data_IF_105452536082
#
_entry.id   IF_105452536082
#
_cell.length_a   1.000
_cell.length_b   1.000
_cell.length_c   1.000
_cell.angle_alpha   90.00
_cell.angle_beta   90.00
_cell.angle_gamma   90.00
#
_symmetry.space_group_name_H-M   'P 1'
#
loop_
_entity.id
_entity.type
_entity.pdbx_description
1 polymer ?
#
# COMPACT_ATOMS: atom_id res chain seq x y z
N UNK A 1 22.11 -36.26 19.13
CA UNK A 1 22.80 -35.52 18.60
C UNK A 1 22.29 -35.14 17.09
N UNK A 2 21.82 -33.90 16.47
CA UNK A 2 22.07 -32.41 17.14
C UNK A 2 20.43 -32.00 16.87
N UNK A 3 19.75 -31.68 18.26
CA UNK A 3 18.77 -30.29 17.99
C UNK A 3 19.25 -29.53 17.50
N UNK A 4 18.38 -28.83 16.13
CA UNK A 4 18.56 -27.54 15.63
C UNK A 4 18.21 -26.54 16.55
N UNK A 5 18.77 -25.96 17.45
CA UNK A 5 18.04 -24.72 17.86
C UNK A 5 17.22 -23.88 17.45
N UNK A 6 16.38 -23.66 17.79
CA UNK A 6 15.22 -22.75 17.64
C UNK A 6 15.92 -21.12 18.14
N UNK A 7 16.14 -20.40 17.82
CA UNK A 7 16.53 -18.98 17.73
C UNK A 7 15.46 -18.54 18.52
N UNK A 8 15.52 -18.43 19.78
CA UNK A 8 14.76 -17.38 20.44
C UNK A 8 14.55 -16.48 20.15
N UNK A 9 13.31 -15.79 19.66
CA UNK A 9 13.37 -14.46 19.33
C UNK A 9 13.30 -13.28 20.80
N UNK A 10 13.97 -12.12 20.78
CA UNK A 10 13.96 -11.64 22.05
C UNK A 10 12.99 -10.65 22.47
N UNK A 11 12.44 -11.22 23.77
CA UNK A 11 11.50 -10.18 24.09
C UNK A 11 11.12 -9.58 24.71
N UNK A 12 12.07 -8.41 25.07
CA UNK A 12 12.53 -7.36 25.72
C UNK A 12 12.71 -5.97 25.30
N UNK A 13 12.80 -5.51 25.70
CA UNK A 13 12.86 -3.26 25.20
C UNK A 13 14.34 -3.62 25.08
N UNK A 14 15.10 -4.42 26.39
CA UNK A 14 16.66 -3.98 26.84
C UNK A 14 17.19 -4.91 25.45
N UNK A 15 17.31 -5.92 25.28
CA UNK A 15 17.72 -6.95 23.96
C UNK A 15 17.23 -6.46 22.58
N UNK A 16 16.51 -5.82 22.55
CA UNK A 16 15.98 -4.87 21.21
C UNK A 16 17.44 -4.01 21.16
N UNK A 17 17.27 -3.18 21.64
CA UNK A 17 18.20 -1.85 21.84
C UNK A 17 19.64 -2.21 21.45
N UNK A 18 19.83 -2.90 22.05
CA UNK A 18 21.57 -4.10 22.15
C UNK A 18 21.70 -4.73 20.61
N UNK A 19 21.02 -5.04 19.86
CA UNK A 19 21.13 -5.91 18.54
C UNK A 19 20.96 -4.40 17.41
N UNK A 20 20.05 -3.92 17.76
CA UNK A 20 20.01 -2.72 17.26
C UNK A 20 21.68 -1.65 16.55
N UNK A 21 22.03 -1.53 18.05
CA UNK A 21 23.25 -0.24 18.34
C UNK A 21 24.47 -1.65 17.41
N UNK A 22 24.17 -2.82 17.13
CA UNK A 22 25.23 -3.66 16.94
C UNK A 22 24.85 -4.01 15.34
N UNK A 23 24.16 -3.57 14.79
CA UNK A 23 23.37 -3.21 13.34
C UNK A 23 23.97 -1.98 12.70
N UNK A 24 23.70 -0.58 13.49
CA UNK A 24 24.28 0.38 13.43
C UNK A 24 25.96 0.50 13.17
N UNK A 25 26.19 -0.03 14.27
CA UNK A 25 27.94 -0.08 14.14
C UNK A 25 28.49 -0.85 13.05
N UNK A 26 27.67 -1.93 12.45
CA UNK A 26 28.46 -2.85 11.70
C UNK A 26 27.73 -1.72 9.75
N UNK A 27 26.78 -0.82 10.09
CA UNK A 27 26.64 -0.49 9.07
C UNK A 27 27.46 1.01 9.14
N UNK A 28 27.53 1.65 9.98
CA UNK A 28 29.12 2.87 10.27
C UNK A 28 29.79 2.08 9.03
N UNK A 29 30.75 1.01 10.45
CA UNK A 29 32.16 0.53 9.08
C UNK A 29 31.74 0.42 7.77
N UNK A 30 31.14 -0.38 7.52
CA UNK A 30 30.74 -0.28 6.17
C UNK A 30 30.97 0.58 5.31
N UNK A 31 29.92 1.78 5.78
CA UNK A 31 30.45 3.13 5.00
C UNK A 31 31.63 3.66 5.14
N UNK A 32 32.12 3.93 6.09
CA UNK A 32 33.37 4.28 6.44
C UNK A 32 34.21 3.39 5.62
N UNK A 33 34.49 2.01 4.76
CA UNK A 33 34.85 1.86 3.85
C UNK A 33 34.53 1.41 2.27
N UNK A 34 33.12 1.84 2.68
CA UNK A 34 33.24 1.88 1.26
C UNK A 34 33.38 3.46 0.30
N UNK A 35 33.47 4.65 1.37
CA UNK A 35 34.20 6.24 1.13
C UNK A 35 35.33 5.88 1.00
N UNK A 36 36.10 5.29 1.52
CA UNK A 36 37.51 4.92 1.40
C UNK A 36 37.92 4.00 0.05
N UNK A 37 37.15 3.22 -0.39
CA UNK A 37 37.71 2.55 -1.34
C UNK A 37 37.08 3.09 -2.69
N UNK A 38 36.33 3.98 -2.99
CA UNK A 38 36.06 4.68 -3.83
C UNK A 38 37.03 6.05 -4.55
N UNK A 39 38.33 6.24 -3.91
CA UNK A 39 38.73 6.92 -4.42
C UNK A 39 39.86 7.52 -5.25
N UNK A 40 39.52 6.40 -5.75
CA UNK A 40 40.67 5.77 -7.23
C UNK A 40 39.95 4.36 -8.09
N UNK A 41 38.38 4.76 -8.25
CA UNK A 41 37.75 4.11 -9.56
C UNK A 41 37.29 4.48 -10.47
N UNK A 42 36.87 3.97 -11.73
CA UNK A 42 36.21 4.33 -12.72
C UNK A 42 34.99 4.43 -12.24
N UNK A 43 33.89 5.85 -12.63
CA UNK A 43 32.54 5.73 -12.75
C UNK A 43 31.41 4.79 -12.90
N UNK A 44 31.60 3.67 -13.68
CA UNK A 44 30.85 2.30 -14.04
C UNK A 44 31.18 1.64 -12.44
N UNK A 45 32.50 1.30 -12.33
CA UNK A 45 32.62 0.44 -11.00
C UNK A 45 32.07 1.38 -9.46
N UNK A 46 31.92 2.70 -9.26
CA UNK A 46 31.23 3.22 -8.79
C UNK A 46 30.15 2.87 -8.63
N UNK A 47 29.21 3.33 -9.28
CA UNK A 47 27.86 2.67 -9.35
C UNK A 47 27.46 1.60 -8.82
N UNK A 48 28.48 0.42 -9.83
CA UNK A 48 28.07 -1.05 -9.17
C UNK A 48 28.48 -1.06 -8.02
N UNK A 49 29.05 -0.51 -7.06
CA UNK A 49 29.67 -0.87 -5.34
C UNK A 49 28.41 -0.36 -4.63
N UNK A 50 28.38 0.97 -5.45
CA UNK A 50 27.41 1.89 -4.81
C UNK A 50 25.85 0.89 -4.65
N UNK A 51 25.28 0.41 -5.52
CA UNK A 51 24.55 -0.68 -5.68
C UNK A 51 24.88 -1.81 -4.54
N UNK A 52 26.14 -2.54 -4.33
CA UNK A 52 26.08 -3.43 -3.66
C UNK A 52 26.07 -2.56 -2.18
N UNK A 53 26.29 -1.71 -1.90
CA UNK A 53 26.63 -1.39 -0.62
C UNK A 53 25.02 -1.07 -0.19
N UNK A 54 24.48 -0.25 -1.23
CA UNK A 54 22.33 -0.26 -0.58
C UNK A 54 22.37 -1.42 -0.43
N UNK A 55 22.46 -3.00 -1.42
CA UNK A 55 21.85 -4.10 -0.72
C UNK A 55 22.31 -4.98 0.48
N UNK A 56 23.32 -4.37 0.52
CA UNK A 56 23.63 -5.05 2.31
C UNK A 56 23.23 -3.82 3.30
N UNK A 57 23.14 -2.57 2.77
CA UNK A 57 21.93 -1.91 3.69
C UNK A 57 20.67 -2.26 4.00
N UNK A 58 20.22 -2.59 2.43
CA UNK A 58 18.84 -3.56 2.77
C UNK A 58 18.62 -4.45 3.69
N UNK A 59 19.97 -5.48 3.42
CA UNK A 59 19.79 -6.63 4.26
C UNK A 59 19.99 -6.16 5.88
N UNK A 60 20.47 -5.28 5.92
CA UNK A 60 20.77 -5.25 7.26
C UNK A 60 19.36 -4.72 7.82
N UNK A 61 18.88 -3.42 7.58
CA UNK A 61 17.25 -2.99 7.55
C UNK A 61 16.53 -3.98 7.84
N UNK A 62 16.51 -4.94 6.53
CA UNK A 62 15.57 -6.21 6.75
C UNK A 62 16.23 -7.20 7.85
N UNK A 63 16.87 -7.29 8.68
CA UNK A 63 16.97 -8.36 9.38
C UNK A 63 16.72 -7.43 10.52
N UNK A 64 16.73 -6.43 10.94
CA UNK A 64 16.36 -5.37 11.99
C UNK A 64 14.75 -5.63 11.88
N UNK A 65 14.49 -5.59 10.71
CA UNK A 65 12.91 -5.63 10.76
C UNK A 65 12.28 -7.31 10.91
N UNK A 66 13.07 -7.63 10.49
CA UNK A 66 12.44 -9.71 10.82
C UNK A 66 12.65 -9.75 12.09
N UNK A 67 13.05 -8.86 13.34
CA UNK A 67 12.56 -8.76 14.61
C UNK A 67 12.01 -8.33 15.42
N UNK A 68 10.86 -7.31 14.70
CA UNK A 68 9.56 -6.63 15.01
C UNK A 68 8.36 -8.23 14.48
N UNK A 69 7.49 -7.91 15.88
CA UNK A 69 6.35 -8.99 15.47
C UNK A 69 5.45 -8.59 14.56
N UNK A 70 5.00 -9.53 13.71
CA UNK A 70 4.07 -9.02 12.68
C UNK A 70 3.97 -7.70 12.00
N UNK A 71 4.91 -6.65 12.41
CA UNK A 71 4.78 -5.35 11.76
C UNK A 71 5.51 -5.27 10.85
N UNK A 72 6.81 -6.16 11.11
CA UNK A 72 8.05 -6.25 10.25
C UNK A 72 7.44 -6.60 8.90
N UNK A 73 6.55 -7.16 8.55
CA UNK A 73 6.14 -7.73 6.95
C UNK A 73 5.68 -5.98 6.56
N UNK A 74 4.73 -5.79 7.18
CA UNK A 74 4.02 -4.47 6.64
C UNK A 74 4.66 -3.26 6.87
N UNK A 75 5.27 -3.01 7.37
CA UNK A 75 6.65 -1.89 7.65
C UNK A 75 7.63 -2.09 6.28
N UNK A 76 8.19 -3.11 5.80
CA UNK A 76 8.75 -3.44 4.89
C UNK A 76 8.10 -3.24 3.95
N UNK A 77 6.93 -3.50 3.27
CA UNK A 77 6.19 -3.46 2.41
C UNK A 77 6.10 -2.22 1.73
N UNK A 78 5.43 -1.14 3.01
CA UNK A 78 5.02 0.26 3.05
C UNK A 78 6.61 0.97 2.66
N UNK A 79 7.51 0.66 3.29
CA UNK A 79 8.72 1.05 2.86
C UNK A 79 9.20 0.54 1.77
N UNK A 80 9.06 -0.13 1.15
CA UNK A 80 9.33 -0.96 -0.43
C UNK A 80 8.44 -0.24 -1.48
N UNK A 81 7.06 0.44 -1.11
CA UNK A 81 6.61 0.96 -1.77
C UNK A 81 6.67 2.85 -1.96
N UNK A 82 7.29 3.31 -0.86
CA UNK A 82 7.48 4.72 -0.86
C UNK A 82 8.71 5.24 -1.87
N UNK A 83 8.53 5.33 -3.35
CA UNK A 83 9.14 5.08 -4.25
C UNK A 83 9.82 6.88 -4.23
N UNK A 84 11.04 6.68 -3.38
CA UNK A 84 11.43 8.16 -2.98
C UNK A 84 12.05 8.01 -1.35
N UNK A 85 11.92 7.19 -1.10
CA UNK A 85 12.56 6.95 0.29
C UNK A 85 13.44 6.10 0.41
N UNK A 86 13.28 4.97 -0.20
CA UNK A 86 14.77 4.12 -0.39
C UNK A 86 15.22 3.85 -2.07
N UNK A 87 16.60 4.07 -2.05
CA UNK A 87 17.34 3.53 -2.68
C UNK A 87 16.74 2.06 -3.50
N UNK A 88 17.12 2.07 -4.66
CA UNK A 88 17.02 0.50 -5.16
C UNK A 88 17.49 -0.78 -5.10
N UNK A 89 18.38 -0.62 -4.37
CA UNK A 89 19.08 -2.03 -3.62
C UNK A 89 18.55 -2.61 -2.36
N UNK A 90 18.48 -0.97 -1.59
CA UNK A 90 17.65 -1.15 -1.04
C UNK A 90 15.99 -1.81 -1.18
N UNK A 91 15.38 -1.18 -1.44
CA UNK A 91 13.84 -1.40 -1.96
C UNK A 91 13.78 -3.43 -2.57
N UNK A 92 14.81 -3.42 -3.00
CA UNK A 92 14.78 -4.89 -3.93
C UNK A 92 14.93 -5.86 -2.82
N UNK A 93 15.75 -5.66 -1.68
CA UNK A 93 15.68 -6.53 -0.70
C UNK A 93 14.88 -6.52 -0.03
N UNK A 94 14.21 -5.62 0.90
CA UNK A 94 12.83 -5.45 1.05
C UNK A 94 11.62 -6.14 0.39
N UNK A 95 11.68 -5.82 -1.09
CA UNK A 95 10.35 -6.90 -1.26
C UNK A 95 10.31 -8.32 -1.52
N UNK A 96 11.67 -8.95 -1.34
CA UNK A 96 11.81 -9.73 -1.40
C UNK A 96 11.99 -10.45 0.37
N UNK A 97 11.58 -9.95 1.25
CA UNK A 97 11.33 -10.25 2.30
C UNK A 97 9.76 -10.65 2.62
N UNK A 98 8.76 -10.54 1.59
CA UNK A 98 7.02 -10.42 1.53
C UNK A 98 6.79 -11.71 1.67
N UNK A 99 7.37 -12.78 2.38
CA UNK A 99 6.35 -13.73 2.74
C UNK A 99 6.88 -14.35 4.18
N UNK A 100 5.42 -14.89 4.83
CA UNK A 100 5.30 -15.66 5.94
C UNK A 100 5.09 -15.17 6.92
N UNK A 101 4.06 -14.67 7.76
CA UNK A 101 3.07 -14.39 8.61
C UNK A 101 2.93 -15.88 9.23
N UNK A 102 3.73 -16.08 10.44
CA UNK A 102 3.60 -17.11 11.12
C UNK A 102 2.13 -17.71 11.87
N UNK A 103 1.16 -18.58 11.69
CA UNK A 103 -0.08 -18.57 12.37
C UNK A 103 -0.07 -18.66 14.03
N UNK A 104 -0.83 -18.15 14.42
CA UNK A 104 -0.77 -18.19 16.07
C UNK A 104 -1.64 -19.29 16.51
N UNK A 105 -0.74 -19.91 17.45
CA UNK A 105 -1.32 -20.88 17.89
C UNK A 105 -2.65 -20.80 18.52
N UNK A 106 -3.07 -21.63 19.10
CA UNK A 106 -4.26 -22.08 19.93
C UNK A 106 -4.69 -21.14 20.83
N UNK A 107 -3.61 -21.08 21.71
CA UNK A 107 -3.60 -20.38 22.84
C UNK A 107 -3.72 -19.15 23.03
N UNK A 108 -2.92 -18.25 21.79
CA UNK A 108 -2.93 -16.70 21.50
C UNK A 108 -4.24 -16.25 21.18
N UNK A 109 -5.15 -17.10 20.55
CA UNK A 109 -6.12 -17.09 19.64
C UNK A 109 -7.25 -17.19 20.38
N UNK A 110 -7.10 -18.05 21.44
CA UNK A 110 -7.92 -18.26 23.28
C UNK A 110 -7.98 -16.94 23.81
N UNK A 111 -6.67 -16.69 23.79
CA UNK A 111 -6.62 -15.45 24.92
C UNK A 111 -7.04 -14.00 24.55
N UNK A 112 -6.88 -14.17 22.73
CA UNK A 112 -7.54 -12.81 22.13
C UNK A 112 -9.10 -12.61 22.27
N UNK A 113 -9.26 -13.70 22.23
CA UNK A 113 -11.14 -13.91 22.35
C UNK A 113 -11.44 -13.44 24.21
N UNK A 114 -10.95 -13.97 25.18
CA UNK A 114 -11.03 -14.03 26.53
C UNK A 114 -10.87 -12.33 26.95
N UNK A 115 -9.79 -11.48 25.74
CA UNK A 115 -9.72 -10.39 26.43
C UNK A 115 -10.71 -9.24 25.65
N UNK A 116 -11.54 -9.74 25.14
CA UNK A 116 -12.06 -9.18 24.12
C UNK A 116 -13.65 -9.17 24.62
N UNK A 117 -13.86 -10.40 24.73
CA UNK A 117 -15.23 -10.50 24.92
C UNK A 117 -15.56 -11.66 26.23
N UNK A 118 -14.57 -11.59 26.65
CA UNK A 118 -14.62 -12.55 28.17
C UNK A 118 -14.76 -14.09 28.11
N UNK A 119 -14.64 -14.72 26.97
CA UNK A 119 -15.31 -15.82 26.60
C UNK A 119 -14.73 -16.08 25.43
N UNK A 120 -14.22 -17.77 25.08
CA UNK A 120 -13.91 -18.12 24.70
C UNK A 120 -14.12 -18.40 23.19
N UNK A 121 -13.34 -18.78 22.27
CA UNK A 121 -14.56 -18.32 21.05
C UNK A 121 -15.29 -19.81 20.25
N UNK A 122 -15.11 -20.90 21.48
CA UNK A 122 -16.51 -21.83 21.48
C UNK A 122 -17.80 -21.44 21.70
N UNK A 123 -17.51 -20.52 22.66
CA UNK A 123 -18.56 -19.79 23.55
C UNK A 123 -19.69 -19.12 22.76
N UNK A 124 -18.57 -18.17 21.62
CA UNK A 124 -19.06 -17.26 20.92
C UNK A 124 -19.69 -17.55 19.62
N UNK A 125 -18.91 -18.56 19.05
CA UNK A 125 -19.28 -19.13 17.45
C UNK A 125 -20.31 -20.57 18.28
N UNK A 126 -20.55 -21.43 17.50
CA UNK A 126 -21.20 -22.32 17.11
C UNK A 126 -20.07 -23.19 16.45
N UNK A 127 -19.29 -23.11 15.60
CA UNK A 127 -18.30 -23.56 15.21
C UNK A 127 -17.30 -22.43 15.03
N UNK A 128 -15.63 -22.93 15.24
CA UNK A 128 -14.61 -21.98 15.22
C UNK A 128 -13.31 -22.97 14.90
N UNK A 129 -13.08 -22.73 13.55
CA UNK A 129 -11.93 -23.10 13.10
C UNK A 129 -10.32 -23.04 13.66
N UNK A 130 -9.86 -23.28 14.35
CA UNK A 130 -8.45 -22.82 15.02
C UNK A 130 -7.26 -22.34 13.82
N UNK A 131 -7.31 -22.99 12.71
CA UNK A 131 -6.63 -22.89 11.72
C UNK A 131 -7.10 -21.94 11.00
N UNK A 132 -6.43 -21.04 10.66
CA UNK A 132 -6.54 -20.17 9.39
C UNK A 132 -5.79 -20.40 8.54
N UNK A 133 -7.76 -19.84 7.50
CA UNK A 133 -7.68 -20.05 6.12
C UNK A 133 -6.85 -19.36 5.42
N UNK A 134 -6.36 -17.85 5.79
CA UNK A 134 -5.71 -16.68 5.01
C UNK A 134 -5.37 -15.71 6.17
N UNK A 135 -4.12 -15.62 6.00
CA UNK A 135 -3.51 -14.58 6.13
C UNK A 135 -3.81 -13.02 6.06
N UNK A 136 -3.94 -12.22 7.05
CA UNK A 136 -4.35 -10.65 6.99
C UNK A 136 -2.77 -9.93 7.16
N UNK A 137 -2.60 -8.95 6.60
CA UNK A 137 -1.69 -7.86 7.04
C UNK A 137 -1.34 -7.75 8.36
N UNK A 138 -2.35 -7.71 9.42
CA UNK A 138 -1.28 -7.56 10.99
C UNK A 138 -2.45 -8.58 11.53
N UNK A 139 -2.44 -9.47 11.39
CA UNK A 139 -3.80 -10.70 11.86
C UNK A 139 -3.56 -12.14 10.50
N UNK A 140 -4.83 -12.63 10.73
CA UNK A 140 -5.11 -13.93 10.50
C UNK A 140 -6.80 -14.12 10.51
N UNK A 141 -7.47 -14.74 9.16
CA UNK A 141 -8.87 -15.02 8.82
C UNK A 141 -9.00 -16.23 9.70
N UNK A 142 -10.38 -16.96 10.07
CA UNK A 142 -10.79 -17.97 10.58
C UNK A 142 -12.19 -18.31 10.39
N UNK A 143 -12.38 -19.36 9.70
CA UNK A 143 -13.91 -20.11 9.16
C UNK A 143 -14.61 -20.49 10.88
N UNK A 144 -16.19 -19.27 11.21
CA UNK A 144 -16.45 -19.81 11.95
C UNK A 144 -18.07 -20.37 11.61
N UNK A 145 -18.73 -20.77 12.11
CA UNK A 145 -20.14 -20.85 12.07
C UNK A 145 -20.75 -19.77 13.52
N UNK A 146 -21.93 -18.79 12.93
CA UNK A 146 -22.38 -18.20 14.24
C UNK A 146 -23.80 -19.01 14.91
N UNK A 147 -24.01 -18.49 16.07
CA UNK A 147 -25.21 -19.13 16.78
C UNK A 147 -26.48 -19.73 15.64
N UNK A 148 -26.31 -19.02 14.69
CA UNK A 148 -27.95 -19.02 13.86
C UNK A 148 -27.48 -19.77 12.40
N UNK A 149 -26.32 -20.07 12.43
CA UNK A 149 -25.70 -21.00 11.59
C UNK A 149 -25.46 -20.51 9.83
N UNK A 150 -24.71 -19.10 10.18
CA UNK A 150 -24.18 -18.39 8.90
C UNK A 150 -23.39 -18.89 9.05
N UNK A 151 -22.14 -18.65 7.64
CA UNK A 151 -20.91 -19.02 7.46
C UNK A 151 -20.18 -17.42 7.83
N UNK A 152 -18.88 -17.32 8.45
CA UNK A 152 -18.48 -16.34 9.07
C UNK A 152 -16.98 -16.02 8.84
N UNK A 153 -15.84 -14.92 8.72
CA UNK A 153 -15.21 -14.90 8.48
C UNK A 153 -14.50 -13.61 9.52
N UNK A 154 -13.15 -14.63 10.20
CA UNK A 154 -12.86 -13.70 11.92
C UNK A 154 -11.95 -13.41 11.73
N UNK A 155 -11.77 -12.06 11.49
CA UNK A 155 -10.05 -11.66 11.58
C UNK A 155 -9.90 -11.30 12.88
N UNK A 156 -8.48 -11.49 13.69
CA UNK A 156 -8.05 -11.87 14.45
C UNK A 156 -6.68 -10.74 14.30
N UNK A 157 -6.59 -10.10 15.08
CA UNK A 157 -4.73 -9.14 15.01
C UNK A 157 -4.11 -10.20 15.61
N UNK A 158 -2.89 -10.06 15.30
CA UNK A 158 -1.72 -10.54 15.85
C UNK A 158 -1.29 -10.06 17.43
N UNK A 159 -1.30 -10.59 18.58
CA UNK A 159 -1.39 -9.87 20.04
C UNK A 159 0.02 -8.91 19.88
N UNK A 160 -0.17 -7.71 20.66
CA UNK A 160 1.04 -7.04 21.01
C UNK A 160 1.45 -5.94 20.05
N UNK A 161 0.76 -6.28 18.62
CA UNK A 161 1.18 -5.57 17.52
C UNK A 161 0.45 -3.73 17.87
N UNK A 162 -0.22 -3.72 18.03
CA UNK A 162 -0.57 -2.15 18.43
C UNK A 162 0.10 -1.49 19.31
N UNK A 163 0.51 -2.01 20.64
CA UNK A 163 1.56 -1.35 21.73
C UNK A 163 2.65 -1.29 20.78
N UNK A 164 2.93 -2.06 19.63
CA UNK A 164 5.05 -2.18 19.71
C UNK A 164 4.75 -1.22 18.40
N UNK A 165 4.05 -0.42 17.72
CA UNK A 165 4.18 0.13 16.61
C UNK A 165 5.19 1.19 16.94
N UNK A 166 4.91 1.93 17.74
CA UNK A 166 5.53 3.50 18.16
C UNK A 166 6.99 3.01 18.19
N UNK A 167 7.08 2.22 19.19
CA UNK A 167 8.41 1.51 19.56
C UNK A 167 9.10 0.94 18.78
N UNK A 168 8.73 0.06 17.81
CA UNK A 168 9.48 -0.75 16.79
C UNK A 168 9.66 0.52 15.14
N UNK A 169 8.93 1.74 15.21
CA UNK A 169 9.22 2.74 14.07
C UNK A 169 10.15 3.46 14.79
N UNK A 170 9.98 3.99 15.98
CA UNK A 170 11.71 4.35 16.53
C UNK A 170 12.83 3.43 16.19
N UNK A 171 12.58 2.59 16.72
CA UNK A 171 14.37 1.50 16.08
C UNK A 171 14.82 2.12 14.43
N UNK A 172 13.22 2.07 14.12
CA UNK A 172 13.82 2.00 11.93
C UNK A 172 14.30 3.97 11.93
N UNK A 173 13.71 4.75 12.79
CA UNK A 173 14.02 6.21 12.82
C UNK A 173 15.05 6.25 13.37
N UNK A 174 15.60 5.65 14.34
CA UNK A 174 17.21 5.88 14.80
C UNK A 174 18.38 5.15 13.88
N UNK A 175 17.58 4.22 13.14
CA UNK A 175 19.01 3.55 12.44
C UNK A 175 18.61 4.21 11.01
N UNK A 176 17.84 4.82 10.22
CA UNK A 176 17.80 5.78 9.04
C UNK A 176 18.14 6.58 9.71
N UNK A 177 18.49 7.31 10.42
CA UNK A 177 18.81 8.73 11.11
C UNK A 177 20.13 8.42 10.85
N UNK A 178 20.74 7.32 11.22
CA UNK A 178 22.04 7.56 11.77
C UNK A 178 22.91 6.99 10.39
N UNK A 179 22.63 6.29 9.09
CA UNK A 179 23.00 6.19 7.96
C UNK A 179 22.98 7.46 7.21
N UNK A 180 21.91 8.63 7.44
CA UNK A 180 21.88 9.83 6.52
C UNK A 180 23.47 10.43 7.34
N UNK A 181 23.57 9.88 8.24
CA UNK A 181 25.34 11.01 8.66
C UNK A 181 26.07 10.36 7.78
N UNK A 182 26.42 9.06 7.47
CA UNK A 182 27.70 8.46 6.77
C UNK A 182 27.38 7.89 5.40
N UNK A 183 25.93 7.93 4.95
CA UNK A 183 25.71 8.05 3.15
C UNK A 183 24.92 9.15 2.63
N UNK A 184 25.18 9.17 1.76
CA UNK A 184 24.66 10.51 0.61
C UNK A 184 23.55 10.40 -0.38
N UNK A 185 23.01 8.68 -0.34
CA UNK A 185 22.44 8.50 -1.43
C UNK A 185 20.91 8.15 -0.31
N UNK A 186 20.92 8.11 0.91
CA UNK A 186 19.46 8.58 1.52
C UNK A 186 18.76 10.00 1.37
N UNK A 187 17.39 9.92 1.21
CA UNK A 187 16.71 11.38 1.59
C UNK A 187 17.43 12.09 2.89
N UNK A 188 17.17 13.33 2.80
CA UNK A 188 16.90 13.92 3.96
C UNK A 188 16.34 13.99 5.29
N UNK A 189 16.56 14.00 6.28
CA UNK A 189 16.15 13.90 7.68
C UNK A 189 14.31 14.15 7.21
N UNK A 190 13.91 15.36 6.76
CA UNK A 190 12.95 15.97 6.83
C UNK A 190 11.60 14.69 5.84
N UNK A 191 12.33 14.01 4.86
CA UNK A 191 11.94 13.31 4.24
C UNK A 191 11.79 11.93 4.97
N UNK A 192 12.69 11.30 5.73
CA UNK A 192 12.28 10.16 6.21
C UNK A 192 11.49 10.53 7.45
N UNK A 193 11.32 11.08 8.02
CA UNK A 193 10.31 11.95 9.49
C UNK A 193 9.12 11.98 9.04
N UNK A 194 8.96 12.43 7.63
CA UNK A 194 7.30 12.48 6.80
C UNK A 194 7.02 11.14 6.36
N UNK A 195 7.96 10.35 5.59
CA UNK A 195 7.43 8.64 5.27
C UNK A 195 7.18 7.75 6.54
N UNK A 196 8.06 8.27 7.17
CA UNK A 196 7.43 7.19 8.78
C UNK A 196 6.72 7.85 9.25
N UNK A 197 6.33 8.75 9.74
CA UNK A 197 5.05 9.25 10.05
C UNK A 197 3.77 8.81 9.65
N UNK A 198 3.79 9.24 8.73
CA UNK A 198 2.72 8.18 7.51
C UNK A 198 2.62 6.91 7.37
N UNK A 199 3.39 5.47 7.30
CA UNK A 199 3.67 4.62 8.28
C UNK A 199 3.37 4.69 9.40
N UNK A 200 3.44 5.08 10.49
CA UNK A 200 2.91 4.87 11.78
C UNK A 200 1.05 5.21 11.92
N UNK A 201 1.26 6.16 11.11
CA UNK A 201 -0.60 6.50 11.18
C UNK A 201 -1.63 5.34 10.02
N UNK A 202 -0.57 4.45 9.71
CA UNK A 202 -1.25 3.45 8.72
C UNK A 202 -1.27 2.07 9.24
N UNK A 203 -0.31 2.37 10.05
CA UNK A 203 -0.25 0.73 11.11
C UNK A 203 -1.57 1.06 11.88
N UNK A 204 -1.76 2.51 12.18
CA UNK A 204 -2.67 2.58 13.54
C UNK A 204 -4.13 2.46 13.18
N UNK A 205 -4.02 3.02 11.96
CA UNK A 205 -5.48 2.59 11.32
C UNK A 205 -5.50 0.77 11.00
N UNK A 206 -5.26 0.28 10.19
CA UNK A 206 -4.91 -0.99 10.18
C UNK A 206 -5.00 -1.67 11.57
N UNK A 207 -4.40 -1.60 12.12
CA UNK A 207 -4.72 -1.79 13.99
C UNK A 207 -5.95 -1.50 14.49
N UNK A 208 -6.87 -0.59 13.88
CA UNK A 208 -8.11 -0.12 14.31
C UNK A 208 -9.34 -0.88 13.93
N UNK A 209 -9.79 -2.15 14.18
CA UNK A 209 -11.24 -3.01 13.46
C UNK A 209 -12.25 -2.24 13.66
N UNK A 210 -12.76 -1.26 14.70
CA UNK A 210 -13.74 -0.73 14.92
C UNK A 210 -13.78 0.09 13.69
N UNK A 211 -12.80 0.76 13.20
CA UNK A 211 -12.77 1.76 12.09
C UNK A 211 -13.06 0.87 11.03
N UNK A 212 -11.99 -0.17 10.61
CA UNK A 212 -12.13 -1.13 9.65
C UNK A 212 -14.21 -1.73 9.46
N UNK A 213 -14.52 -2.16 10.49
CA UNK A 213 -15.99 -2.59 10.76
C UNK A 213 -16.85 -1.45 10.34
N UNK A 214 -16.75 0.15 10.83
CA UNK A 214 -17.20 1.44 10.82
C UNK A 214 -17.42 1.77 8.93
N UNK A 215 -16.07 1.29 8.16
CA UNK A 215 -15.94 1.63 6.65
C UNK A 215 -16.52 0.74 5.88
N UNK A 216 -16.56 -0.58 6.62
CA UNK A 216 -16.96 -1.53 5.88
C UNK A 216 -18.91 -1.83 5.63
N UNK A 217 -19.40 -1.41 6.80
CA UNK A 217 -20.72 -1.23 6.75
C UNK A 217 -21.08 0.25 6.09
N UNK A 218 -20.71 1.29 6.23
CA UNK A 218 -20.78 2.45 5.24
C UNK A 218 -20.75 2.37 3.85
N UNK A 219 -19.11 1.31 3.50
CA UNK A 219 -19.05 0.99 2.03
C UNK A 219 -20.24 0.20 1.46
N UNK A 220 -20.64 -0.87 2.10
CA UNK A 220 -21.70 -1.78 1.77
C UNK A 220 -23.75 -0.71 1.80
N UNK A 221 -23.47 0.36 2.42
CA UNK A 221 -24.50 1.33 2.13
C UNK A 221 -24.27 2.30 1.32
N UNK A 222 -23.47 2.40 0.78
CA UNK A 222 -23.46 4.09 0.03
C UNK A 222 -22.59 3.55 -1.51
N UNK A 223 -21.87 2.40 -1.43
CA UNK A 223 -21.37 1.61 -3.02
C UNK A 223 -22.46 0.68 -3.67
N UNK A 224 -23.70 1.25 -3.97
CA UNK A 224 -24.45 0.92 -4.44
C UNK A 224 -24.36 0.40 -5.99
N UNK A 225 -23.31 -1.02 -5.87
CA UNK A 225 -23.38 -1.90 -7.69
C UNK A 225 -23.98 -3.46 -7.67
N UNK A 226 -24.83 -3.39 -8.53
CA UNK A 226 -25.81 -4.84 -8.19
C UNK A 226 -24.63 -5.90 -7.93
N UNK A 227 -23.33 -6.05 -8.80
CA UNK A 227 -22.33 -6.99 -9.00
C UNK A 227 -21.49 -6.92 -7.78
N UNK A 228 -21.45 -5.62 -6.94
CA UNK A 228 -20.08 -5.74 -5.84
C UNK A 228 -20.90 -6.00 -4.77
N UNK A 229 -20.16 -7.05 -4.02
CA UNK A 229 -20.28 -7.42 -3.18
C UNK A 229 -19.56 -7.24 -1.86
N UNK A 230 -19.78 -6.17 -0.99
CA UNK A 230 -19.12 -6.17 0.45
C UNK A 230 -19.80 -6.62 1.49
N UNK A 231 -19.27 -7.49 2.63
CA UNK A 231 -19.67 -8.20 3.45
C UNK A 231 -20.15 -7.96 4.39
N UNK A 232 -21.50 -8.43 5.07
CA UNK A 232 -22.01 -7.84 6.13
C UNK A 232 -21.03 -8.08 7.51
N UNK A 233 -20.87 -7.15 7.94
CA UNK A 233 -19.97 -7.19 9.19
C UNK A 233 -21.14 -7.85 10.61
N UNK A 234 -20.66 -8.45 11.60
CA UNK A 234 -21.36 -8.54 12.84
C UNK A 234 -20.68 -7.86 14.05
N UNK A 235 -21.25 -6.76 14.30
CA UNK A 235 -21.11 -5.93 15.16
C UNK A 235 -20.58 -6.07 16.71
N UNK A 236 -21.92 -7.35 17.00
CA UNK A 236 -22.15 -7.55 18.38
C UNK A 236 -20.96 -9.04 18.08
N UNK A 237 -20.11 -9.66 17.39
CA UNK A 237 -19.34 -10.22 17.10
C UNK A 237 -17.61 -9.94 16.94
N UNK A 238 -17.30 -8.67 16.63
CA UNK A 238 -16.45 -7.60 16.84
C UNK A 238 -15.81 -6.29 17.85
N UNK A 239 -14.79 -6.00 18.06
CA UNK A 239 -14.24 -5.81 18.77
C UNK A 239 -12.68 -4.81 18.31
N UNK A 240 -12.25 -4.66 18.68
CA UNK A 240 -11.03 -3.27 18.54
C UNK A 240 -9.83 -4.33 18.01
N UNK A 241 -9.82 -5.68 18.23
CA UNK A 241 -8.99 -6.67 17.96
C UNK A 241 -9.21 -8.00 17.21
N UNK A 242 -10.85 -8.23 17.06
CA UNK A 242 -11.48 -9.60 16.32
C UNK A 242 -12.27 -8.61 15.18
N UNK A 243 -12.72 -8.60 14.17
CA UNK A 243 -13.57 -8.42 13.16
C UNK A 243 -14.31 -9.42 12.50
N UNK A 244 -15.51 -9.69 12.36
CA UNK A 244 -16.35 -10.46 12.18
C UNK A 244 -17.39 -9.87 11.02
N UNK A 245 -17.50 -11.03 9.96
CA UNK A 245 -18.12 -10.28 8.82
C UNK A 245 -18.48 -11.85 8.07
N UNK A 246 -19.84 -11.58 7.22
CA UNK A 246 -20.32 -12.67 6.52
C UNK A 246 -19.12 -13.11 5.67
N UNK A 247 -18.92 -14.43 5.40
CA UNK A 247 -17.77 -15.15 4.46
C UNK A 247 -18.28 -15.34 3.29
N UNK A 248 -17.26 -14.70 2.29
CA UNK A 248 -17.74 -14.57 0.73
C UNK A 248 -16.83 -15.45 0.55
N UNK A 249 -17.57 -16.25 -0.66
CA UNK A 249 -16.52 -17.35 -1.49
C UNK A 249 -16.67 -17.01 -2.70
N UNK A 250 -14.88 -17.09 -2.98
CA UNK A 250 -14.39 -16.37 -4.61
C UNK A 250 -13.36 -16.43 -4.45
N UNK A 251 -12.24 -16.29 -5.74
CA UNK A 251 -11.24 -16.74 -5.62
C UNK A 251 -10.40 -15.56 -5.58
N UNK A 252 -9.01 -15.32 -5.09
CA UNK A 252 -8.30 -13.91 -5.52
C UNK A 252 -7.95 -13.87 -6.79
N UNK A 253 -7.53 -12.81 -7.48
CA UNK A 253 -6.90 -12.35 -8.40
C UNK A 253 -5.85 -13.60 -9.13
N UNK A 254 -5.10 -13.99 -8.84
CA UNK A 254 -4.31 -14.31 -8.94
C UNK A 254 -4.73 -16.43 -9.26
N UNK A 255 -5.48 -16.66 -8.17
CA UNK A 255 -5.76 -18.34 -8.22
C UNK A 255 -7.39 -18.06 -9.77
N UNK A 256 -7.95 -17.15 -9.32
CA UNK A 256 -8.93 -16.85 -10.54
C UNK A 256 -8.05 -17.16 -11.72
N UNK A 257 -7.53 -16.49 -12.02
CA UNK A 257 -6.60 -16.13 -13.50
C UNK A 257 -5.69 -17.44 -13.51
N UNK A 258 -5.53 -18.47 -12.79
CA UNK A 258 -5.30 -19.88 -12.96
C UNK A 258 -5.96 -20.26 -13.59
N UNK A 259 -7.44 -20.33 -13.28
CA UNK A 259 -8.68 -20.53 -13.77
C UNK A 259 -8.80 -20.67 -15.60
N UNK A 260 -7.90 -19.57 -16.16
CA UNK A 260 -7.97 -19.13 -17.98
C UNK A 260 -9.52 -18.47 -17.98
N UNK A 261 -9.69 -17.47 -16.92
CA UNK A 261 -10.82 -16.91 -17.44
C UNK A 261 -11.09 -16.25 -19.06
N UNK A 262 -12.62 -16.94 -19.42
CA UNK A 262 -12.83 -15.92 -20.90
C UNK A 262 -12.47 -14.35 -20.93
N UNK A 263 -12.31 -13.87 -22.07
CA UNK A 263 -11.71 -12.36 -22.25
C UNK A 263 -12.70 -11.34 -21.67
N UNK A 264 -14.19 -11.86 -21.94
CA UNK A 264 -15.49 -11.33 -21.84
C UNK A 264 -15.72 -11.07 -19.90
N UNK A 265 -14.87 -12.19 -18.75
CA UNK A 265 -14.98 -12.47 -17.81
C UNK A 265 -13.86 -11.26 -17.61
N UNK A 266 -12.67 -11.19 -17.71
CA UNK A 266 -11.55 -9.72 -17.91
C UNK A 266 -12.45 -8.70 -17.90
N UNK A 267 -12.99 -8.66 -19.21
CA UNK A 267 -13.68 -7.13 -19.49
C UNK A 267 -15.03 -7.15 -18.38
N UNK A 268 -15.77 -7.68 -18.12
CA UNK A 268 -16.31 -7.65 -16.67
C UNK A 268 -16.09 -7.25 -15.30
N UNK A 269 -15.04 -7.68 -15.09
CA UNK A 269 -14.46 -7.84 -13.81
C UNK A 269 -13.46 -6.27 -13.78
N UNK A 270 -12.60 -5.97 -14.59
CA UNK A 270 -12.00 -4.81 -14.86
C UNK A 270 -12.83 -4.01 -15.13
N UNK A 271 -14.14 -4.11 -15.91
CA UNK A 271 -15.05 -2.88 -16.04
C UNK A 271 -15.70 -2.86 -14.23
N UNK A 272 -16.03 -3.81 -13.36
CA UNK A 272 -15.89 -3.20 -11.69
C UNK A 272 -15.28 -2.82 -11.18
N UNK A 273 -14.05 -3.47 -11.16
CA UNK A 273 -13.14 -2.85 -10.77
C UNK A 273 -12.73 -1.35 -10.75
N UNK A 274 -13.13 -1.15 -12.11
CA UNK A 274 -13.13 0.82 -13.04
C UNK A 274 -14.13 1.36 -12.36
N UNK A 275 -15.44 0.94 -12.28
CA UNK A 275 -16.70 1.81 -12.28
C UNK A 275 -16.68 1.60 -10.50
N UNK A 276 -16.04 0.63 -9.15
CA UNK A 276 -16.01 1.06 -8.02
C UNK A 276 -14.71 1.92 -7.66
N UNK A 277 -13.79 2.17 -8.40
CA UNK A 277 -12.70 3.76 -8.22
C UNK A 277 -13.76 4.28 -8.68
N UNK A 278 -13.94 5.06 -10.04
CA UNK A 278 -14.88 6.29 -10.10
C UNK A 278 -15.80 6.43 -9.29
N UNK A 279 -16.82 5.72 -9.19
CA UNK A 279 -17.75 6.08 -7.73
C UNK A 279 -17.62 6.30 -6.22
N UNK A 280 -16.72 5.44 -5.67
CA UNK A 280 -15.78 6.01 -4.88
C UNK A 280 -14.78 7.07 -4.62
N UNK A 281 -14.30 7.40 -5.63
CA UNK A 281 -13.62 9.09 -5.47
C UNK A 281 -14.64 9.93 -5.90
N UNK A 282 -15.72 10.00 -6.87
CA UNK A 282 -16.40 11.16 -7.63
C UNK A 282 -18.15 11.38 -7.28
N UNK A 283 -18.06 10.27 -6.59
CA UNK A 283 -19.60 10.11 -6.12
C UNK A 283 -19.46 10.17 -4.21
N UNK A 284 -18.55 9.19 -3.98
CA UNK A 284 -18.96 9.08 -2.93
C UNK A 284 -17.50 9.90 -2.01
N UNK A 285 -16.80 10.75 -2.52
CA UNK A 285 -15.92 11.58 -2.43
C UNK A 285 -14.74 10.65 -1.58
N UNK A 286 -14.45 9.45 -1.20
CA UNK A 286 -13.61 8.46 -0.68
C UNK A 286 -13.09 7.46 -1.56
N UNK A 287 -11.66 7.20 -0.71
CA UNK A 287 -11.01 5.94 -1.36
C UNK A 287 -10.29 4.93 -0.88
N UNK A 288 -10.53 3.46 -1.26
CA UNK A 288 -10.29 2.67 -0.68
C UNK A 288 -9.01 2.57 -1.12
N UNK A 289 -7.95 3.28 -0.24
CA UNK A 289 -6.47 3.52 -0.39
C UNK A 289 -5.50 2.11 -0.47
N UNK A 290 -6.16 1.06 -0.35
CA UNK A 290 -5.22 -0.16 -0.40
C UNK A 290 -6.01 -0.64 -1.62
N UNK A 291 -5.51 -0.94 -2.90
CA UNK A 291 -6.13 -1.53 -3.77
C UNK A 291 -5.39 -3.05 -4.60
N UNK A 292 -5.02 -3.49 -3.20
CA UNK A 292 -4.10 -4.57 -3.60
C UNK A 292 -5.49 -5.79 -3.91
N UNK A 293 -4.26 -6.84 -4.63
CA UNK A 293 -5.42 -7.88 -5.41
C UNK A 293 -6.06 -8.64 -4.45
N UNK A 294 -5.33 -8.88 -3.10
CA UNK A 294 -5.90 -9.76 -2.36
C UNK A 294 -6.64 -9.00 -1.44
N UNK A 295 -7.63 -7.88 -1.73
CA UNK A 295 -8.61 -7.26 -1.55
C UNK A 295 -9.96 -7.18 -2.04
N UNK A 296 -9.58 -8.10 -2.96
CA UNK A 296 -10.73 -8.32 -3.86
C UNK A 296 -11.03 -10.07 -4.10
N UNK A 297 -12.34 -10.65 -4.39
CA UNK A 297 -12.56 -12.50 -4.62
C UNK A 297 -13.58 -11.88 -5.79
N UNK A 298 -12.91 -12.83 -6.66
CA UNK A 298 -13.96 -13.00 -7.94
C UNK A 298 -14.78 -13.75 -7.46
N UNK A 299 -15.95 -14.14 -7.56
CA UNK A 299 -16.90 -14.63 -7.59
C UNK A 299 -17.89 -14.93 -8.52
N UNK A 300 -18.47 -16.18 -7.65
CA UNK A 300 -19.62 -17.10 -8.99
C UNK A 300 -20.66 -15.96 -9.24
N UNK A 301 -21.06 -16.24 -10.89
CA UNK A 301 -21.97 -14.73 -11.36
C UNK A 301 -21.81 -14.14 -11.87
N UNK A 302 -20.08 -13.81 -11.98
CA UNK A 302 -19.73 -12.51 -12.41
C UNK A 302 -19.45 -11.60 -11.41
N UNK A 303 -19.97 -11.48 -9.39
CA UNK A 303 -20.11 -10.59 -8.55
C UNK A 303 -18.33 -10.36 -8.36
N UNK A 304 -17.86 -9.24 -7.77
CA UNK A 304 -17.09 -8.48 -7.06
C UNK A 304 -16.96 -8.46 -5.54
N UNK A 305 -16.25 -9.48 -4.88
CA UNK A 305 -16.11 -9.17 -3.58
C UNK A 305 -15.57 -7.93 -3.23
N UNK A 306 -15.22 -7.29 -2.14
CA UNK A 306 -14.69 -6.62 -2.02
C UNK A 306 -14.20 -6.76 -0.26
N UNK A 307 -12.91 -6.74 0.30
CA UNK A 307 -12.76 -7.06 1.81
C UNK A 307 -11.80 -5.81 2.03
N UNK A 308 -11.87 -5.81 3.34
CA UNK A 308 -10.15 -4.91 3.82
C UNK A 308 -10.62 -3.58 3.93
N UNK A 309 -11.42 -3.03 4.54
CA UNK A 309 -11.78 -1.35 4.76
C UNK A 309 -10.98 -0.62 5.60
N UNK A 310 -9.71 -1.38 5.93
CA UNK A 310 -9.22 -0.92 6.84
C UNK A 310 -8.35 0.65 7.01
N UNK A 311 -7.89 0.87 5.61
CA UNK A 311 -7.51 2.02 5.28
C UNK A 311 -8.81 2.81 3.86
N UNK A 312 -9.72 3.85 4.74
CA UNK A 312 -10.35 4.38 3.88
C UNK A 312 -9.59 5.87 4.00
N UNK A 313 -9.83 7.11 2.60
CA UNK A 313 -9.26 8.54 3.06
C UNK A 313 -10.70 8.79 2.27
N UNK A 314 -11.35 10.01 2.89
CA UNK A 314 -11.96 11.20 2.58
C UNK A 314 -11.09 11.99 2.05
N UNK A 315 -11.90 12.31 0.36
CA UNK A 315 -11.58 13.47 -0.51
C UNK A 315 -11.95 14.58 -0.37
N UNK A 316 -11.51 15.59 0.12
CA UNK A 316 -11.84 16.89 -0.33
C UNK A 316 -12.54 17.23 -1.73
N UNK A 317 -13.98 17.95 -1.74
CA UNK A 317 -14.85 18.00 -2.50
C UNK A 317 -14.33 19.33 -4.07
N UNK A 318 -13.08 20.26 -3.56
CA UNK A 318 -12.59 21.22 -3.93
C UNK A 318 -11.15 20.13 -4.33
N UNK A 319 -10.83 19.10 -3.94
CA UNK A 319 -9.23 18.00 -4.71
C UNK A 319 -9.93 17.82 -5.53
N UNK A 320 -11.47 16.84 -5.71
CA UNK A 320 -11.70 16.24 -6.39
C UNK A 320 -12.22 16.86 -7.88
N UNK A 321 -12.77 17.93 -7.40
CA UNK A 321 -12.79 18.85 -9.05
C UNK A 321 -11.81 19.40 -9.45
N UNK A 322 -10.91 20.10 -9.04
CA UNK A 322 -9.16 19.90 -9.27
C UNK A 322 -8.51 19.04 -10.26
N UNK A 323 -9.02 17.67 -9.97
CA UNK A 323 -8.60 16.35 -10.08
C UNK A 323 -9.48 16.59 -11.64
N UNK A 324 -10.82 16.93 -11.60
CA UNK A 324 -11.65 16.85 -12.74
C UNK A 324 -10.93 17.71 -13.39
N UNK A 325 -10.39 18.92 -13.62
CA UNK A 325 -9.73 20.15 -13.85
C UNK A 325 -8.52 19.47 -14.91
N UNK A 326 -7.50 19.39 -14.14
CA UNK A 326 -6.48 18.58 -14.47
C UNK A 326 -6.70 17.47 -15.36
N UNK A 327 -7.39 16.57 -15.52
CA UNK A 327 -8.05 15.39 -16.38
C UNK A 327 -8.60 16.30 -17.75
N UNK A 328 -9.46 17.30 -17.57
CA UNK A 328 -9.35 17.89 -18.95
C UNK A 328 -8.85 18.44 -19.54
N UNK A 329 -7.80 19.03 -18.49
CA UNK A 329 -6.75 20.04 -19.57
C UNK A 329 -5.75 18.36 -20.30
N UNK A 330 -5.02 17.26 -20.05
CA UNK A 330 -4.24 16.44 -20.28
C UNK A 330 -5.19 15.71 -21.29
N UNK A 331 -6.85 15.55 -21.26
CA UNK A 331 -7.27 14.82 -21.95
C UNK A 331 -7.69 15.14 -23.92
N UNK A 332 -6.91 16.93 -23.29
CA UNK A 332 -6.81 17.62 -24.14
C UNK A 332 -6.05 17.44 -25.68
N UNK A 333 -6.36 17.32 -27.12
CA UNK A 333 -5.72 17.15 -28.42
C UNK A 333 -3.96 17.46 -28.30
N UNK A 334 -4.03 19.03 -27.71
CA UNK A 334 -3.03 20.08 -27.49
C UNK A 334 -2.87 20.36 -26.13
N UNK A 335 -1.96 19.89 -25.36
CA UNK A 335 -2.01 19.80 -24.03
C UNK A 335 -1.56 21.89 -23.36
N UNK A 336 -2.93 22.20 -23.05
CA UNK A 336 -2.09 23.68 -22.70
C UNK A 336 -1.34 23.80 -21.42
N UNK A 337 -0.10 23.96 -21.52
CA UNK A 337 1.12 24.49 -20.75
C UNK A 337 0.81 25.38 -19.38
N UNK A 338 0.09 26.26 -20.00
CA UNK A 338 -0.34 27.32 -18.68
C UNK A 338 -1.42 26.89 -17.84
N UNK A 339 -2.45 26.20 -18.76
CA UNK A 339 -3.88 25.59 -17.78
C UNK A 339 -2.97 24.79 -16.84
N UNK A 340 -1.97 23.69 -17.48
CA UNK A 340 -1.16 22.87 -16.85
C UNK A 340 -0.73 23.21 -15.36
N UNK A 341 0.00 24.76 -15.96
CA UNK A 341 0.84 25.11 -15.00
C UNK A 341 0.29 24.90 -13.73
N UNK A 342 -1.01 26.65 -13.68
CA UNK A 342 -1.83 26.56 -13.08
C UNK A 342 -2.20 26.04 -12.06
N UNK A 343 -3.29 24.61 -12.48
CA UNK A 343 -3.43 23.41 -11.78
C UNK A 343 -2.57 22.51 -10.83
N UNK A 344 -1.25 22.69 -11.30
CA UNK A 344 -0.90 22.30 -10.33
C UNK A 344 0.01 23.30 -9.19
N UNK A 345 -0.01 24.55 -9.00
CA UNK A 345 -0.17 25.35 -8.24
C UNK A 345 -1.39 25.52 -7.08
N UNK A 346 -2.76 25.40 -8.24
CA UNK A 346 -3.71 25.34 -7.36
C UNK A 346 -3.92 24.18 -6.12
N UNK A 347 -3.71 23.02 -7.19
CA UNK A 347 -3.10 21.88 -6.39
C UNK A 347 -2.09 21.62 -5.15
N UNK A 348 -1.48 22.81 -4.79
CA UNK A 348 -0.18 23.11 -4.17
C UNK A 348 1.18 21.82 -4.67
N UNK A 349 1.54 21.26 -5.25
CA UNK A 349 2.71 20.67 -6.18
C UNK A 349 3.63 21.34 -6.40
N UNK A 350 3.19 22.61 -7.16
CA UNK A 350 4.34 23.72 -7.33
C UNK A 350 4.17 24.84 -6.86
N UNK A 351 5.26 25.83 -6.49
CA UNK A 351 5.30 26.51 -5.30
C UNK A 351 4.50 27.67 -6.19
N UNK A 352 3.79 28.31 -5.87
CA UNK A 352 3.18 29.90 -6.07
C UNK A 352 3.79 30.80 -6.86
N UNK A 353 5.29 31.10 -6.09
CA UNK A 353 5.76 31.78 -6.75
C UNK A 353 7.13 31.54 -7.79
N UNK A 354 6.69 29.95 -8.64
CA UNK A 354 7.59 29.57 -9.49
C UNK A 354 7.23 30.37 -10.41
N UNK A 355 8.59 31.01 -11.12
CA UNK A 355 8.22 31.41 -12.51
C UNK A 355 7.75 30.44 -13.83
N UNK A 356 6.59 30.97 -14.74
CA UNK A 356 6.57 30.16 -16.01
C UNK A 356 7.15 29.51 -17.07
N UNK A 357 8.66 30.19 -17.21
CA UNK A 357 9.44 30.01 -18.02
C UNK A 357 10.09 28.92 -17.63
N UNK A 358 10.44 29.06 -16.36
CA UNK A 358 10.96 27.87 -15.24
C UNK A 358 10.26 26.61 -15.08
N UNK A 359 9.21 26.86 -15.28
CA UNK A 359 8.23 25.51 -15.42
C UNK A 359 8.10 24.97 -16.48
N UNK A 360 8.19 25.79 -17.75
CA UNK A 360 8.15 25.41 -19.04
C UNK A 360 9.73 24.82 -19.14
N UNK A 361 10.78 24.95 -18.98
CA UNK A 361 12.16 24.08 -19.12
C UNK A 361 12.71 23.04 -18.54
N UNK A 362 12.36 23.46 -17.12
CA UNK A 362 13.00 22.67 -15.72
C UNK A 362 11.42 21.08 -15.90
N UNK A 363 10.08 21.46 -15.95
CA UNK A 363 9.08 20.49 -15.46
C UNK A 363 8.11 20.05 -16.41
N UNK A 364 7.62 20.70 -17.21
CA UNK A 364 6.70 20.82 -18.17
C UNK A 364 7.24 19.35 -19.15
N UNK A 365 8.57 19.22 -19.76
CA UNK A 365 8.64 18.34 -19.88
C UNK A 365 8.58 16.79 -19.58
N UNK A 366 9.19 16.46 -18.19
CA UNK A 366 7.90 15.68 -17.76
C UNK A 366 6.87 15.34 -16.76
N UNK A 367 6.23 16.30 -16.64
CA UNK A 367 4.83 16.09 -16.77
C UNK A 367 4.18 16.08 -17.99
N UNK A 368 4.61 16.84 -18.89
CA UNK A 368 3.71 16.00 -20.69
C UNK A 368 4.07 14.82 -20.96
N UNK A 369 5.35 13.84 -20.87
CA UNK A 369 5.30 12.68 -20.76
C UNK A 369 4.25 12.12 -19.80
N UNK A 370 3.91 12.32 -18.64
CA UNK A 370 3.47 11.71 -17.55
C UNK A 370 1.83 11.75 -18.09
N UNK A 371 1.39 12.83 -18.06
CA UNK A 371 0.43 13.41 -18.88
C UNK A 371 -0.11 12.53 -20.18
N UNK A 372 0.85 12.46 -20.91
CA UNK A 372 0.26 12.02 -22.00
C UNK A 372 0.26 9.66 -21.72
N UNK A 373 1.52 9.63 -20.70
CA UNK A 373 0.95 8.23 -20.36
C UNK A 373 -0.63 7.92 -19.94
N UNK A 374 -0.77 8.82 -18.98
CA UNK A 374 -1.76 9.10 -18.13
C UNK A 374 -3.13 8.94 -19.15
N UNK A 375 -2.98 10.02 -20.37
CA UNK A 375 -4.12 9.74 -21.13
C UNK A 375 -4.50 8.63 -22.22
N UNK A 376 -3.44 7.79 -21.99
CA UNK A 376 -3.52 6.32 -23.16
C UNK A 376 -4.88 5.95 -23.18
N UNK A 377 -5.32 5.68 -22.00
CA UNK A 377 -6.16 4.54 -21.95
C UNK A 377 -7.80 5.61 -21.90
N UNK A 378 -7.55 6.62 -21.90
CA UNK A 378 -8.76 7.41 -22.47
C UNK A 378 -9.08 7.88 -24.18
N UNK A 379 -7.91 7.68 -24.56
CA UNK A 379 -7.87 7.93 -26.06
C UNK A 379 -9.04 7.26 -26.82
N UNK A 380 -9.35 6.24 -26.35
CA UNK A 380 -10.70 5.84 -27.01
C UNK A 380 -11.74 5.52 -26.36
N UNK A 381 -12.81 4.92 -26.69
CA UNK A 381 -14.12 4.41 -25.57
C UNK A 381 -13.71 3.49 -24.83
N UNK A 382 -12.93 2.48 -25.14
CA UNK A 382 -12.21 0.78 -24.64
C UNK A 382 -11.24 0.79 -24.73
N UNK A 383 -10.67 0.50 -23.27
CA UNK A 383 -9.15 0.48 -23.77
C UNK A 383 -8.56 -0.99 -23.37
N UNK A 384 -7.39 -1.82 -23.78
CA UNK A 384 -7.16 -3.12 -24.05
C UNK A 384 -5.91 -3.24 -22.59
N UNK A 385 -5.94 -3.24 -21.00
CA UNK A 385 -5.38 -3.06 -20.26
C UNK A 385 -4.22 -4.07 -20.54
N UNK A 386 -4.23 -5.32 -21.22
CA UNK A 386 -3.36 -6.05 -21.31
C UNK A 386 -2.35 -5.39 -22.20
N UNK A 387 -2.74 -4.11 -23.16
CA UNK A 387 -1.43 -3.20 -23.87
C UNK A 387 -0.50 -2.77 -23.10
N UNK A 388 -1.46 -2.23 -21.81
CA UNK A 388 -0.78 -1.18 -20.80
C UNK A 388 0.86 -1.44 -20.76
N UNK A 389 1.67 -0.41 -21.02
CA UNK A 389 3.21 -0.22 -20.39
C UNK A 389 2.93 0.18 -18.92
N UNK A 390 4.06 -0.32 -18.42
CA UNK A 390 4.43 0.57 -17.01
C UNK A 390 4.90 1.59 -17.02
N UNK A 391 5.07 2.10 -15.88
CA UNK A 391 5.66 3.67 -16.04
C UNK A 391 7.27 3.95 -16.49
N UNK A 392 8.50 4.38 -17.22
CA UNK A 392 9.02 4.41 -16.89
C UNK A 392 9.91 5.37 -15.94
N UNK A 393 10.99 5.25 -15.93
CA UNK A 393 11.90 5.95 -15.01
C UNK A 393 11.83 7.10 -15.18
N UNK A 394 11.70 7.88 -16.32
CA UNK A 394 12.02 9.15 -16.95
C UNK A 394 10.63 10.05 -16.65
N UNK A 395 9.56 9.34 -16.37
CA UNK A 395 8.44 10.09 -16.06
C UNK A 395 8.35 10.30 -14.54
N UNK A 396 9.13 9.02 -13.79
CA UNK A 396 8.95 9.47 -12.08
C UNK A 396 10.69 10.35 -11.61
N UNK A 397 10.88 10.91 -12.53
CA UNK A 397 12.14 11.77 -12.15
C UNK A 397 12.37 13.05 -12.88
N UNK A 398 11.35 14.16 -12.18
CA UNK A 398 11.41 15.18 -12.57
C UNK A 398 12.55 16.03 -12.65
N UNK A 399 13.58 16.22 -13.91
CA UNK A 399 14.64 17.78 -13.46
C UNK A 399 13.91 19.04 -12.83
N UNK A 400 14.49 18.70 -11.61
CA UNK A 400 13.90 20.23 -10.70
C UNK A 400 13.47 19.77 -9.62
N UNK A 401 13.02 18.31 -9.01
CA UNK A 401 12.33 18.09 -7.90
C UNK A 401 12.57 19.05 -6.60
N UNK A 402 13.48 19.68 -6.52
CA UNK A 402 13.61 21.15 -5.61
C UNK A 402 12.19 22.23 -5.70
N UNK A 403 11.35 22.11 -6.85
CA UNK A 403 10.58 23.00 -7.61
C UNK A 403 9.27 22.40 -7.24
N UNK A 404 9.59 21.29 -6.44
CA UNK A 404 8.19 20.74 -6.04
C UNK A 404 7.62 21.08 -5.03
N UNK A 405 6.29 21.51 -4.01
CA UNK A 405 6.46 22.34 -2.57
C UNK A 405 6.25 21.10 -1.83
N UNK A 406 5.82 19.93 -2.50
CA UNK A 406 5.07 18.93 -2.01
C UNK A 406 3.56 18.52 -2.32
N UNK A 407 3.35 17.05 -2.01
CA UNK A 407 1.83 16.59 -2.75
C UNK A 407 1.08 16.64 -1.71
N UNK A 408 -0.49 17.73 -1.25
CA UNK A 408 -0.90 17.53 -0.81
C UNK A 408 -1.95 16.24 -0.51
N UNK A 409 -2.55 15.92 1.13
CA UNK A 409 -2.49 14.16 1.66
C UNK A 409 -3.59 13.77 0.54
N UNK A 410 -4.36 14.54 0.07
CA UNK A 410 -5.66 14.03 -0.65
C UNK A 410 -5.18 12.86 -1.95
N UNK A 411 -3.90 13.85 -2.32
CA UNK A 411 -3.26 13.72 -4.09
C UNK A 411 -2.60 12.14 -3.91
N UNK A 412 -2.16 12.60 -2.28
CA UNK A 412 -1.25 10.65 -2.47
C UNK A 412 -2.17 9.64 -2.15
N UNK A 413 -3.31 9.99 -1.62
CA UNK A 413 -4.33 8.86 -1.57
C UNK A 413 -4.65 8.50 -2.82
N UNK A 414 -5.17 9.80 -3.60
CA UNK A 414 -5.58 9.66 -5.41
C UNK A 414 -4.85 8.88 -5.79
N UNK A 415 -3.42 9.46 -5.81
CA UNK A 415 -3.00 8.80 -7.22
C UNK A 415 -2.42 7.10 -6.65
N UNK A 416 -2.57 6.94 -5.08
CA UNK A 416 -1.92 5.68 -4.97
C UNK A 416 -2.82 4.77 -5.42
N UNK A 417 -4.28 4.92 -4.93
CA UNK A 417 -5.63 4.50 -5.27
C UNK A 417 -5.58 3.96 -7.38
N UNK A 418 -5.24 4.99 -7.68
CA UNK A 418 -5.36 5.44 -9.18
C UNK A 418 -4.83 4.71 -9.61
N UNK A 419 -3.12 5.08 -9.15
CA UNK A 419 -1.97 3.77 -9.96
C UNK A 419 -1.93 2.35 -9.89
N UNK A 420 -2.95 2.23 -8.06
CA UNK A 420 -3.07 0.59 -8.32
C UNK A 420 -4.11 -0.15 -8.67
N UNK A 421 -5.31 0.74 -8.90
CA UNK A 421 -6.15 0.10 -9.73
C UNK A 421 -5.80 -0.29 -11.26
N UNK A 422 -5.13 1.19 -11.69
CA UNK A 422 -4.64 0.60 -13.52
C UNK A 422 -3.70 -0.25 -13.34
N UNK A 423 -3.11 -0.89 -12.34
CA UNK A 423 -2.21 -2.28 -11.96
C UNK A 423 -2.75 -3.31 -11.28
N UNK A 424 -4.39 -3.15 -11.18
CA UNK A 424 -5.35 -4.41 -11.24
C UNK A 424 -5.84 -4.20 -12.66
N UNK A 425 -6.09 -3.58 -13.41
CA UNK A 425 -6.75 -3.74 -14.51
C UNK A 425 -5.74 -4.70 -15.56
N UNK A 426 -4.19 -4.15 -15.79
CA UNK A 426 -3.15 -4.69 -16.51
C UNK A 426 -2.93 -6.01 -16.17
N UNK A 427 -3.58 -6.09 -14.69
CA UNK A 427 -2.84 -8.21 -14.11
C UNK A 427 -4.41 -8.70 -14.53
N UNK A 428 -5.36 -8.08 -14.94
CA UNK A 428 -6.61 -8.60 -15.26
C UNK A 428 -6.48 -9.01 -16.35
N UNK A 429 -6.10 -8.06 -17.48
CA UNK A 429 -5.94 -7.67 -18.63
C UNK A 429 -7.16 -7.85 -19.53
N UNK A 430 -8.34 -7.23 -18.94
CA UNK A 430 -9.48 -6.79 -19.23
C UNK A 430 -9.79 -5.50 -20.34
N UNK A 431 -10.15 -5.52 -21.02
CA UNK A 431 -10.50 -4.74 -21.91
C UNK A 431 -11.79 -3.70 -21.60
N UNK A 432 -11.57 -2.02 -21.09
CA UNK A 432 -12.79 -1.59 -19.65
C UNK A 432 -13.11 -0.49 -20.91
N UNK A 433 -14.35 -0.10 -20.59
CA UNK A 433 -14.63 1.17 -20.92
C UNK A 433 -14.30 2.72 -19.83
N UNK A 434 -13.51 3.10 -20.77
CA UNK A 434 -12.54 4.76 -20.25
C UNK A 434 -13.56 5.26 -19.85
N UNK A 435 -14.14 5.91 -21.07
CA UNK A 435 -15.02 7.05 -21.36
C UNK A 435 -15.81 6.93 -20.40
N UNK A 436 -16.12 8.17 -19.34
CA UNK A 436 -16.61 8.23 -18.53
C UNK A 436 -17.28 9.93 -18.23
N UNK A 437 -18.50 10.32 -17.29
CA UNK A 437 -18.89 11.38 -17.21
C UNK A 437 -18.38 12.46 -16.18
N UNK A 438 -17.48 11.79 -15.24
CA UNK A 438 -16.37 12.49 -14.20
C UNK A 438 -14.92 12.73 -14.13
N UNK A 439 -14.79 12.28 -15.60
CA UNK A 439 -12.78 12.35 -16.24
C UNK A 439 -13.20 13.22 -17.43
N UNK A 440 -13.86 12.67 -18.22
CA UNK A 440 -13.75 12.85 -19.69
C UNK A 440 -15.15 14.63 -19.95
N UNK A 441 -15.25 15.23 -18.97
CA UNK A 441 -15.93 16.36 -19.66
C UNK A 441 -15.34 17.23 -20.31
N UNK A 442 -15.91 17.06 -21.60
CA UNK A 442 -15.47 17.87 -22.79
C UNK A 442 -16.75 18.55 -23.49
#
# INVERSE_FOLDING_TARGET
MVEKAAKKIPAGKFSRGSLAGVTLAKAGAKSLFHYTSQKFRSEDKKKEQELQFQEEIGKMLFAMLSQLRGTALKVSQLLSMETGMLPEGIRKQLAQACHQGKPLNRALIYKAFVQEFELGPTKVFQKFDAHAFAAASLGQVHNAISLDGQALAVKIQYPGIAQTIESDLSMIRNFMLALVKTTRFLPDKRAIEIALQEIEERLKEETNYEKELENTQWFRENLNHPDIVIPEVKEELSSKRILTSAKLEGLHLKDWLETKPSQELRNHFGQLVWDCFLTSAFELYCVHADPHPGNYLFMKEGKLGMLDFGCVKHLSPDFIEKIQRLFAIILQEELDAKALFQINIDMGILKEDLPFETFCEQILPTLKNFAAWIAIPFQNDVYDFSTMQGISKEMLDPKGSNLVSGMHRDQLYFDRTFMGTLSLLTEIGGQVKMKNPYLCKG
#
